data_IF_526573614746
#
_entry.id   IF_526573614746
#
_cell.length_a   1.000
_cell.length_b   1.000
_cell.length_c   1.000
_cell.angle_alpha   90.00
_cell.angle_beta   90.00
_cell.angle_gamma   90.00
#
_symmetry.space_group_name_H-M   'P 1'
#
loop_
_entity.id
_entity.type
_entity.pdbx_description
1 polymer ?
#
# COMPACT_ATOMS: atom_id res chain seq x y z
N UNK A 1 46.73 -14.54 -23.68
CA UNK A 1 45.57 -13.94 -25.01
C UNK A 1 44.61 -14.56 -24.67
N UNK A 2 43.48 -14.05 -23.69
CA UNK A 2 42.17 -14.57 -23.20
C UNK A 2 41.45 -13.81 -23.82
N UNK A 3 40.09 -14.51 -24.53
CA UNK A 3 38.73 -13.73 -24.93
C UNK A 3 38.08 -14.35 -24.63
N UNK A 4 37.32 -13.78 -23.76
CA UNK A 4 36.02 -14.55 -23.38
C UNK A 4 35.00 -13.96 -24.17
N UNK A 5 34.33 -14.81 -23.99
CA UNK A 5 32.81 -15.18 -24.68
C UNK A 5 31.71 -13.94 -24.77
N UNK A 6 31.07 -13.79 -25.94
CA UNK A 6 30.19 -13.13 -25.83
C UNK A 6 28.48 -13.64 -25.40
N UNK A 7 27.97 -13.74 -24.45
CA UNK A 7 26.13 -13.95 -24.55
C UNK A 7 25.77 -12.79 -24.52
N UNK A 8 24.57 -13.15 -25.04
CA UNK A 8 23.50 -12.06 -25.91
C UNK A 8 23.08 -11.74 -25.00
N UNK A 9 22.45 -10.26 -24.38
CA UNK A 9 21.53 -9.79 -24.32
C UNK A 9 21.34 -8.76 -24.99
N UNK A 10 19.77 -8.77 -25.42
CA UNK A 10 18.97 -8.24 -26.83
C UNK A 10 18.45 -6.68 -26.19
N UNK A 11 19.16 -5.64 -27.14
CA UNK A 11 19.06 -4.32 -27.46
C UNK A 11 17.29 -3.89 -26.80
N UNK A 12 16.50 -4.69 -26.92
CA UNK A 12 14.99 -3.95 -26.31
C UNK A 12 14.90 -3.87 -24.74
N UNK A 13 15.90 -4.78 -23.67
CA UNK A 13 15.91 -4.75 -22.71
C UNK A 13 16.87 -3.32 -21.76
N UNK A 14 17.23 -2.92 -23.10
CA UNK A 14 17.91 -1.34 -22.31
C UNK A 14 16.90 -0.05 -22.29
N UNK A 15 16.20 -0.24 -23.10
CA UNK A 15 14.50 1.01 -23.19
C UNK A 15 13.88 1.13 -22.27
N UNK A 16 13.92 0.51 -21.15
CA UNK A 16 12.84 0.42 -20.40
C UNK A 16 13.58 1.15 -18.92
N UNK A 17 14.41 1.80 -18.77
CA UNK A 17 14.88 2.03 -17.35
C UNK A 17 15.72 3.67 -17.36
N UNK A 18 14.84 4.05 -18.51
CA UNK A 18 15.66 6.13 -18.69
C UNK A 18 14.49 6.74 -18.88
N UNK A 19 13.29 6.30 -17.99
CA UNK A 19 12.03 6.78 -18.37
C UNK A 19 11.60 7.07 -16.72
N UNK A 20 12.60 6.81 -15.43
CA UNK A 20 12.17 6.29 -13.75
C UNK A 20 12.44 7.88 -13.26
N UNK A 21 13.58 8.39 -13.80
CA UNK A 21 14.32 10.20 -12.91
C UNK A 21 13.97 11.24 -13.26
N UNK A 22 13.08 11.32 -14.68
CA UNK A 22 12.84 12.92 -14.77
C UNK A 22 11.38 13.16 -13.75
N UNK A 23 10.71 12.37 -13.66
CA UNK A 23 9.25 12.36 -12.75
C UNK A 23 9.01 12.68 -11.29
N UNK A 24 10.61 12.52 -10.98
CA UNK A 24 10.95 12.90 -9.36
C UNK A 24 11.02 13.93 -9.03
N UNK A 25 11.38 14.85 -9.88
CA UNK A 25 11.94 16.43 -9.17
C UNK A 25 10.54 17.01 -9.23
N UNK A 26 9.58 16.99 -9.32
CA UNK A 26 8.62 17.88 -9.46
C UNK A 26 7.30 17.80 -8.42
N UNK A 27 7.83 16.77 -7.00
CA UNK A 27 6.42 16.33 -6.42
C UNK A 27 6.82 16.12 -5.23
N UNK A 28 8.15 17.24 -4.34
CA UNK A 28 8.23 17.68 -2.93
C UNK A 28 7.31 18.16 -1.88
N UNK A 29 6.66 19.30 -2.64
CA UNK A 29 5.33 19.29 -1.66
C UNK A 29 3.96 18.49 -1.89
N UNK A 30 3.81 17.77 -2.88
CA UNK A 30 2.45 16.61 -2.78
C UNK A 30 3.08 15.46 -1.70
N UNK A 31 4.48 15.30 -2.41
CA UNK A 31 4.56 14.38 -0.98
C UNK A 31 4.76 14.46 0.40
N UNK A 32 5.22 15.91 0.77
CA UNK A 32 5.24 16.30 2.42
C UNK A 32 3.42 16.41 2.86
N UNK A 33 2.82 16.88 2.25
CA UNK A 33 0.93 17.13 2.62
C UNK A 33 0.44 15.27 2.36
N UNK A 34 1.00 15.11 1.13
CA UNK A 34 0.37 13.28 1.58
C UNK A 34 0.78 12.35 2.68
N UNK A 35 2.12 12.59 2.88
CA UNK A 35 2.53 12.21 4.06
C UNK A 35 1.86 12.50 5.64
N UNK A 36 1.85 13.93 5.24
CA UNK A 36 0.59 14.55 6.69
C UNK A 36 -0.33 13.76 6.82
N UNK A 37 -1.41 14.32 5.54
CA UNK A 37 -2.44 13.63 5.78
C UNK A 37 -2.86 12.17 6.27
N UNK A 38 -2.08 11.02 5.82
CA UNK A 38 -1.67 9.85 6.40
C UNK A 38 -1.56 9.31 7.66
N UNK A 39 -0.55 10.60 8.32
CA UNK A 39 -0.05 10.42 9.80
C UNK A 39 -1.56 11.15 10.49
N UNK A 40 -2.30 12.07 10.41
CA UNK A 40 -3.19 12.63 10.52
C UNK A 40 -4.44 11.31 10.89
N UNK A 41 -4.89 11.01 9.56
CA UNK A 41 -5.54 9.77 9.37
C UNK A 41 -5.31 8.68 10.36
N UNK A 42 -4.32 8.13 10.33
CA UNK A 42 -3.45 6.96 11.54
C UNK A 42 -3.97 7.96 13.39
N UNK A 43 -3.90 8.89 13.13
CA UNK A 43 -4.11 9.79 14.58
C UNK A 43 -5.54 8.79 14.76
N UNK A 44 -6.36 9.98 13.53
CA UNK A 44 -7.67 9.71 13.98
C UNK A 44 -8.42 8.97 14.15
N UNK A 45 -8.03 7.43 13.55
CA UNK A 45 -8.70 6.28 13.66
C UNK A 45 -8.02 5.52 15.10
N UNK A 46 -6.93 5.70 15.39
CA UNK A 46 -6.25 5.38 16.87
C UNK A 46 -6.99 6.27 18.14
N UNK A 47 -7.37 7.42 17.74
CA UNK A 47 -8.00 7.57 18.64
C UNK A 47 -9.46 7.36 18.54
N UNK A 48 -9.86 6.89 17.66
CA UNK A 48 -11.59 6.27 17.24
C UNK A 48 -11.74 4.84 18.24
N UNK A 49 -10.66 4.08 17.97
CA UNK A 49 -10.79 2.65 17.78
C UNK A 49 -9.92 1.81 18.92
N UNK A 50 -8.69 2.95 19.51
CA UNK A 50 -8.08 2.52 20.81
C UNK A 50 -8.76 1.97 21.85
N UNK A 51 -9.80 2.20 21.91
CA UNK A 51 -10.87 1.97 23.29
C UNK A 51 -11.72 0.08 22.95
N UNK A 52 -12.10 -0.35 23.85
CA UNK A 52 -12.95 -1.47 23.80
C UNK A 52 -14.33 -0.70 23.58
N UNK A 53 -14.69 -1.74 22.80
CA UNK A 53 -16.36 -1.45 22.25
C UNK A 53 -16.61 -0.08 21.66
N UNK A 54 -15.49 -0.07 21.03
CA UNK A 54 -15.68 1.96 20.47
C UNK A 54 -16.48 1.95 19.56
N UNK A 55 -17.19 0.84 18.56
CA UNK A 55 -18.18 0.75 17.56
C UNK A 55 -19.76 0.46 18.92
N UNK A 56 -19.64 0.33 19.72
CA UNK A 56 -21.15 0.00 20.19
C UNK A 56 -21.42 -1.33 20.19
N UNK A 57 -20.50 -2.42 20.08
CA UNK A 57 -21.11 -3.73 19.24
C UNK A 57 -19.59 -4.71 19.71
N UNK A 58 -19.32 -4.42 20.70
CA UNK A 58 -18.11 -4.96 21.04
C UNK A 58 -16.79 -5.09 20.68
N UNK A 59 -16.55 -3.81 19.54
CA UNK A 59 -15.24 -4.28 19.10
C UNK A 59 -13.77 -4.39 19.95
N UNK A 60 -13.26 -5.16 19.36
CA UNK A 60 -11.82 -5.09 19.95
C UNK A 60 -10.97 -3.97 19.48
N UNK A 61 -9.86 -3.17 20.59
CA UNK A 61 -9.11 -2.09 20.10
C UNK A 61 -8.59 -2.44 19.02
N UNK A 62 -8.07 -1.37 18.39
CA UNK A 62 -6.86 -1.54 17.01
C UNK A 62 -5.36 -1.05 18.12
N UNK A 63 -4.62 -2.23 17.77
CA UNK A 63 -3.64 -2.24 18.49
C UNK A 63 -2.80 -1.23 17.77
N UNK A 64 -1.87 -0.58 18.71
CA UNK A 64 -0.41 0.16 17.73
C UNK A 64 0.36 -0.67 17.09
N UNK A 65 1.02 -1.48 16.67
CA UNK A 65 1.25 -2.37 16.38
C UNK A 65 0.59 -2.41 15.01
N UNK A 66 -0.70 -2.81 14.81
CA UNK A 66 -1.45 -2.76 13.46
C UNK A 66 -1.34 -1.18 12.65
N UNK A 67 -1.12 -0.01 13.66
CA UNK A 67 -1.09 1.11 13.00
C UNK A 67 0.59 1.43 12.27
N UNK A 68 1.39 0.86 13.35
CA UNK A 68 2.69 0.89 13.09
C UNK A 68 2.89 0.37 11.31
N UNK A 69 2.39 -0.89 11.50
CA UNK A 69 2.54 -1.71 10.23
C UNK A 69 1.59 -0.92 8.98
N UNK A 70 0.73 -0.45 9.27
CA UNK A 70 0.34 0.51 8.45
C UNK A 70 0.79 1.61 7.91
N UNK A 71 1.14 2.45 8.81
CA UNK A 71 2.22 3.39 8.50
C UNK A 71 3.26 2.97 7.47
N UNK A 72 4.76 2.04 8.01
CA UNK A 72 5.67 1.44 7.39
C UNK A 72 5.25 0.91 6.16
N UNK A 73 4.00 0.28 5.58
CA UNK A 73 3.62 -0.24 4.42
C UNK A 73 2.96 1.13 3.54
N UNK A 74 2.45 2.02 3.88
CA UNK A 74 2.05 3.29 3.27
C UNK A 74 3.62 3.90 2.83
N UNK A 75 4.54 4.01 3.70
CA UNK A 75 5.98 4.87 3.39
C UNK A 75 6.83 3.67 2.67
N UNK A 76 6.78 2.54 2.59
CA UNK A 76 7.27 1.91 1.72
C UNK A 76 6.67 1.84 0.52
N UNK A 77 5.61 2.20 -0.23
CA UNK A 77 5.13 2.45 -1.64
C UNK A 77 5.16 3.46 -2.16
N UNK A 78 5.95 3.32 -3.66
CA UNK A 78 6.13 4.31 -4.34
C UNK A 78 5.60 5.47 -3.94
N UNK A 79 5.48 7.13 -3.86
CA UNK A 79 5.13 8.35 -3.81
C UNK A 79 3.94 8.26 -4.74
N UNK A 80 3.82 7.53 -5.84
CA UNK A 80 2.99 8.15 -7.39
C UNK A 80 1.91 7.57 -7.44
N UNK A 81 1.16 6.91 -5.84
CA UNK A 81 0.02 6.70 -5.35
C UNK A 81 -0.90 7.29 -4.67
N UNK A 82 -2.05 7.57 -4.38
CA UNK A 82 -2.77 8.24 -4.12
C UNK A 82 -2.85 7.60 -2.48
N UNK A 83 -3.02 8.67 -1.66
CA UNK A 83 -3.19 8.32 0.20
C UNK A 83 -4.45 7.48 0.27
N UNK A 84 -3.98 6.40 0.74
CA UNK A 84 -5.83 5.41 1.05
C UNK A 84 -6.11 5.65 2.17
N UNK A 85 -7.72 5.86 2.28
CA UNK A 85 -8.25 6.06 3.31
C UNK A 85 -8.10 4.59 4.30
N UNK A 86 -7.70 5.50 5.48
CA UNK A 86 -7.61 4.32 6.79
C UNK A 86 -8.78 4.46 7.52
N UNK A 87 -8.97 3.13 8.17
CA UNK A 87 -10.26 3.33 9.32
C UNK A 87 -9.66 1.97 10.31
N UNK A 88 -10.44 1.61 11.15
CA UNK A 88 -10.28 0.56 12.25
C UNK A 88 -11.30 -0.42 11.84
N UNK A 89 -10.93 -1.69 12.29
CA UNK A 89 -12.12 -2.38 11.82
C UNK A 89 -12.27 -3.22 13.27
N UNK A 90 -13.59 -3.81 13.45
CA UNK A 90 -13.61 -3.92 14.79
C UNK A 90 -13.83 -5.46 15.77
N UNK A 91 -12.39 -6.39 14.74
CA UNK A 91 -11.83 -7.20 14.90
C UNK A 91 -10.03 -6.88 15.56
N UNK A 92 -10.01 -5.38 15.28
CA UNK A 92 -8.95 -5.04 16.26
C UNK A 92 -8.06 -4.58 14.55
N UNK A 93 -8.04 -5.02 13.82
CA UNK A 93 -7.24 -5.00 12.23
C UNK A 93 -7.38 -3.24 12.01
N UNK A 94 -6.39 -2.56 10.79
CA UNK A 94 -7.02 -1.58 10.21
C UNK A 94 -6.68 -1.59 8.84
N UNK A 95 -7.89 -1.17 8.08
CA UNK A 95 -8.25 -1.28 6.81
C UNK A 95 -7.20 0.16 6.10
N UNK A 96 -6.91 -0.31 4.59
CA UNK A 96 -6.50 0.79 3.91
C UNK A 96 -7.26 0.28 2.45
N UNK A 97 -7.52 1.72 2.15
CA UNK A 97 -8.44 1.39 1.11
C UNK A 97 -7.89 2.15 -0.12
N UNK A 98 -7.39 1.93 -1.77
CA UNK A 98 -7.54 2.39 -2.24
C UNK A 98 -8.74 2.79 -3.66
N UNK A 99 -9.42 3.45 -3.17
CA UNK A 99 -10.33 3.57 -4.26
C UNK A 99 -10.70 4.42 -5.55
N UNK A 100 -11.16 4.15 -6.39
CA UNK A 100 -10.76 4.59 -7.76
C UNK A 100 -12.26 4.82 -8.63
N UNK A 101 -12.98 3.89 -8.76
CA UNK A 101 -14.19 3.80 -9.44
C UNK A 101 -14.55 2.41 -8.30
N UNK A 102 -16.26 2.19 -9.24
CA UNK A 102 -16.97 0.96 -8.76
C UNK A 102 -16.65 0.21 -9.12
N UNK A 103 -15.60 -0.14 -9.95
CA UNK A 103 -15.01 -1.35 -10.43
C UNK A 103 -13.68 -1.28 -10.15
N UNK A 104 -12.73 -1.19 -9.44
CA UNK A 104 -11.78 -0.42 -9.24
C UNK A 104 -11.44 -0.08 -7.90
N UNK A 105 -10.87 -1.07 -7.01
CA UNK A 105 -10.42 -0.87 -5.27
C UNK A 105 -9.61 -1.87 -5.38
N UNK A 106 -8.93 -1.35 -3.89
CA UNK A 106 -7.54 -2.18 -3.44
C UNK A 106 -7.76 -1.98 -1.75
N UNK A 107 -8.43 -2.94 -1.37
CA UNK A 107 -8.04 -2.51 0.03
C UNK A 107 -7.45 -3.77 0.73
N UNK A 108 -6.88 -3.54 1.48
CA UNK A 108 -5.84 -4.03 2.49
C UNK A 108 -5.90 -4.27 4.19
N UNK A 109 -6.37 -5.28 4.79
CA UNK A 109 -6.43 -5.31 6.07
C UNK A 109 -5.22 -5.98 6.96
N UNK A 110 -4.86 -5.23 7.65
CA UNK A 110 -3.61 -5.36 8.40
C UNK A 110 -3.95 -5.41 9.73
N UNK A 111 -3.83 -6.97 10.33
CA UNK A 111 -3.83 -7.77 11.71
C UNK A 111 -2.76 -6.91 12.49
N UNK A 112 -3.04 -7.35 13.53
CA UNK A 112 -1.77 -7.65 15.36
C UNK A 112 -1.18 -8.54 14.65
N UNK A 113 0.31 -8.24 15.01
CA UNK A 113 1.44 -8.58 14.54
C UNK A 113 1.86 -8.93 12.56
N UNK A 114 1.20 -8.27 12.26
CA UNK A 114 1.93 -7.80 10.56
C UNK A 114 1.54 -8.67 9.77
N UNK A 115 0.05 -9.45 9.73
CA UNK A 115 -0.15 -10.13 8.62
C UNK A 115 -1.12 -9.20 7.78
N UNK A 116 -0.94 -8.96 6.67
CA UNK A 116 -1.95 -8.16 5.85
C UNK A 116 -2.85 -9.51 4.95
N UNK A 117 -3.91 -9.17 5.02
CA UNK A 117 -4.86 -9.62 3.97
C UNK A 117 -4.95 -8.68 2.79
N UNK A 118 -5.60 -8.98 1.63
CA UNK A 118 -5.67 -7.81 0.56
C UNK A 118 -6.58 -8.60 -0.45
N UNK A 119 -7.90 -7.53 -0.90
CA UNK A 119 -8.63 -7.75 -1.78
C UNK A 119 -8.56 -6.78 -3.10
N UNK A 120 -8.58 -7.17 -4.45
CA UNK A 120 -8.47 -6.20 -5.12
C UNK A 120 -10.28 -6.21 -6.00
N UNK A 121 -10.68 -4.87 -6.43
CA UNK A 121 -11.47 -5.42 -7.46
C UNK A 121 -11.09 -4.99 -8.94
N UNK A 122 -10.57 -5.30 -10.16
CA UNK A 122 -10.49 -4.93 -10.87
C UNK A 122 -11.50 -5.20 -12.28
N UNK A 123 -12.54 -4.44 -12.52
CA UNK A 123 -13.43 -4.93 -13.52
C UNK A 123 -14.26 -5.71 -13.41
N UNK A 124 -14.35 -7.00 -13.76
CA UNK A 124 -15.24 -8.45 -13.10
C UNK A 124 -14.21 -8.95 -12.47
N UNK A 125 -12.87 -9.10 -12.14
CA UNK A 125 -11.72 -9.25 -11.35
C UNK A 125 -11.62 -9.40 -10.15
N UNK A 126 -11.58 -10.47 -8.89
CA UNK A 126 -11.64 -10.16 -7.46
C UNK A 126 -10.93 -10.80 -6.86
N UNK A 127 -9.23 -10.43 -7.51
CA UNK A 127 -8.19 -11.11 -6.57
C UNK A 127 -7.59 -11.18 -5.55
N UNK A 128 -7.64 -11.64 -4.27
CA UNK A 128 -7.68 -12.00 -3.05
C UNK A 128 -6.36 -12.38 -2.85
N UNK A 129 -5.53 -12.30 -1.52
CA UNK A 129 -4.59 -13.27 -1.38
C UNK A 129 -4.23 -12.56 0.42
N UNK A 130 -2.91 -13.16 0.89
CA UNK A 130 -2.60 -12.92 2.08
C UNK A 130 -1.01 -12.45 2.29
N UNK A 131 -0.12 -12.11 2.71
CA UNK A 131 0.80 -12.21 3.45
C UNK A 131 1.63 -11.81 4.62
N UNK A 132 2.87 -11.84 4.99
CA UNK A 132 3.33 -11.26 6.33
C UNK A 132 4.05 -10.26 5.65
N UNK A 133 4.24 -9.02 6.47
CA UNK A 133 4.99 -7.61 6.38
C UNK A 133 5.84 -7.82 7.17
N UNK A 134 6.88 -7.58 6.07
CA UNK A 134 8.81 -7.72 6.97
C UNK A 134 9.29 -5.77 6.68
N UNK A 135 8.81 -5.37 6.39
CA UNK A 135 9.16 -3.99 6.21
C UNK A 135 9.21 -3.78 4.54
N UNK A 136 9.07 -4.29 3.85
CA UNK A 136 9.17 -4.72 2.07
C UNK A 136 7.89 -5.00 1.42
N UNK A 137 7.10 -3.99 0.67
CA UNK A 137 6.40 -4.02 -0.15
C UNK A 137 6.44 -5.55 -0.90
N UNK A 138 5.37 -6.58 -0.91
CA UNK A 138 5.49 -7.52 -2.21
C UNK A 138 5.29 -6.58 -3.29
N UNK A 139 5.99 -7.79 -4.40
CA UNK A 139 5.88 -7.36 -5.85
C UNK A 139 4.14 -7.32 -6.03
N UNK A 140 3.51 -8.30 -5.96
CA UNK A 140 1.52 -8.24 -6.15
C UNK A 140 1.13 -7.27 -5.51
N UNK A 141 1.59 -6.46 -5.04
CA UNK A 141 0.57 -5.12 -4.49
C UNK A 141 1.40 -4.26 -5.18
N UNK A 142 1.94 -4.06 -5.68
CA UNK A 142 3.17 -2.97 -6.44
C UNK A 142 2.58 -3.01 -7.83
N UNK A 143 1.75 -4.72 -8.22
CA UNK A 143 1.19 -4.83 -9.70
C UNK A 143 -0.32 -4.68 -9.32
N UNK A 144 -0.89 -4.59 -8.46
CA UNK A 144 -2.45 -4.24 -7.80
C UNK A 144 -2.55 -2.55 -8.16
N UNK A 145 -1.46 -2.45 -7.50
CA UNK A 145 -1.63 -0.70 -7.47
C UNK A 145 -1.45 0.04 -9.13
N UNK A 146 -1.10 -0.69 -10.02
CA UNK A 146 -1.01 -0.42 -11.21
C UNK A 146 -1.94 -0.85 -11.68
N UNK A 147 -2.59 -1.73 -11.52
CA UNK A 147 -3.93 -1.91 -12.30
C UNK A 147 -5.18 -1.02 -11.83
N UNK A 148 -4.92 -0.25 -10.32
CA UNK A 148 -6.29 0.21 -10.07
C UNK A 148 -6.11 1.57 -9.65
N UNK A 149 -5.08 2.48 -9.54
CA UNK A 149 -4.54 3.49 -9.43
C UNK A 149 -3.78 4.28 -10.89
N UNK A 150 -3.59 3.43 -11.81
CA UNK A 150 -2.94 3.89 -13.09
C UNK A 150 -4.40 4.69 -13.88
N UNK A 151 -4.57 5.62 -13.59
CA UNK A 151 -5.16 6.90 -15.04
C UNK A 151 -4.42 7.11 -16.20
#
# INVERSE_FOLDING_TARGET
MTTTQYAGVSDAAKTLMCVQDELVNRREETVTLSSQLLADQLIDVFEQCSLPNWDGDGATPVEVEALAVAKELVESLPSAYQVPTVSGEPDGHVSLEWYANQRRLLSLSIAPHGRVYWAALIGSEDPRGSFQFHGAVPEILLLLMRRVCKQ
#
